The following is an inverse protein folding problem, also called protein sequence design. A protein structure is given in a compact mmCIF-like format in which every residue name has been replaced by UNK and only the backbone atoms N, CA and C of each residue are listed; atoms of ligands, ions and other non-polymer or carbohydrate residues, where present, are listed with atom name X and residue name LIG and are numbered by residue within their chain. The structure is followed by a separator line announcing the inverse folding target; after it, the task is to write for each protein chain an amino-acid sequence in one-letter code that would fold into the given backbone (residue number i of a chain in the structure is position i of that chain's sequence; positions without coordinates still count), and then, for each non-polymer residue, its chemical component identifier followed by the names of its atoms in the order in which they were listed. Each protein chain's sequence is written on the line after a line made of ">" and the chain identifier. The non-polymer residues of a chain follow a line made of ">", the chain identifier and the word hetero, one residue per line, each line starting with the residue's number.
data_IF_788298070573
#
_entry.id   IF_788298070573
#
_cell.length_a   1.000
_cell.length_b   1.000
_cell.length_c   1.000
_cell.angle_alpha   90.00
_cell.angle_beta   90.00
_cell.angle_gamma   90.00
#
_symmetry.space_group_name_H-M   'P 1'
#
loop_
_entity.id
_entity.type
_entity.pdbx_description
1 polymer ?
#
# COMPACT_ATOMS: atom_id res chain seq x y z
N UNK A 1 11.74 2.03 22.77
CA UNK A 1 12.08 2.40 23.83
C UNK A 1 12.30 3.34 24.49
N UNK A 2 12.00 3.68 25.88
CA UNK A 2 11.53 4.81 26.89
C UNK A 2 12.69 4.86 28.77
N UNK A 3 12.78 5.97 28.46
CA UNK A 3 14.02 6.03 30.16
C UNK A 3 14.96 5.18 30.24
N UNK A 4 14.89 3.98 31.16
CA UNK A 4 15.96 2.90 31.87
C UNK A 4 16.10 2.42 30.79
N UNK A 5 14.68 2.35 29.54
CA UNK A 5 14.94 0.93 28.55
C UNK A 5 16.30 1.17 27.37
N UNK A 6 16.56 2.38 27.32
CA UNK A 6 17.42 2.99 26.51
C UNK A 6 19.17 2.42 27.14
N UNK A 7 19.96 1.79 26.75
CA UNK A 7 21.05 1.13 27.25
C UNK A 7 22.29 1.71 26.11
N UNK A 8 22.26 2.65 25.56
CA UNK A 8 23.22 2.97 24.19
C UNK A 8 24.06 3.81 25.19
N UNK A 9 25.19 3.44 24.89
CA UNK A 9 26.48 4.37 25.35
C UNK A 9 26.59 5.31 25.09
N UNK A 10 25.88 6.19 23.93
CA UNK A 10 26.10 7.59 23.84
C UNK A 10 24.37 7.88 22.72
N UNK A 11 23.81 9.23 22.87
CA UNK A 11 22.83 9.51 21.97
C UNK A 11 22.72 10.94 22.02
N UNK A 12 22.14 10.84 20.85
CA UNK A 12 21.89 12.37 20.64
C UNK A 12 20.66 13.00 20.74
N UNK A 13 20.64 14.25 22.00
CA UNK A 13 19.37 14.68 22.90
C UNK A 13 19.02 15.80 21.92
N UNK A 14 17.83 15.93 21.82
CA UNK A 14 16.44 16.86 21.31
C UNK A 14 16.10 16.95 22.83
N UNK A 15 16.09 18.33 23.24
CA UNK A 15 14.99 19.35 23.97
C UNK A 15 13.75 19.18 24.25
N UNK A 16 12.98 19.35 24.92
CA UNK A 16 11.19 19.81 25.40
C UNK A 16 11.16 20.38 24.02
N UNK A 17 11.22 21.60 23.40
CA UNK A 17 11.26 22.50 22.36
C UNK A 17 12.28 22.26 21.34
N UNK A 18 12.49 21.43 20.68
CA UNK A 18 13.03 20.94 19.86
C UNK A 18 14.72 21.37 19.55
N UNK A 19 15.22 21.69 20.41
CA UNK A 19 16.52 22.14 20.64
C UNK A 19 17.33 21.31 20.72
N UNK A 20 18.43 21.04 20.08
CA UNK A 20 19.72 20.20 19.79
C UNK A 20 20.52 20.51 21.34
N UNK A 21 20.26 19.71 22.47
CA UNK A 21 21.53 19.64 23.46
C UNK A 21 22.84 18.73 22.96
N UNK A 22 23.07 18.03 21.89
CA UNK A 22 24.04 17.62 21.46
C UNK A 22 24.07 15.98 21.80
N UNK A 23 25.34 15.66 21.74
CA UNK A 23 25.79 14.09 22.11
C UNK A 23 26.27 14.12 23.62
N UNK A 24 25.29 12.96 24.61
CA UNK A 24 25.48 12.82 25.47
C UNK A 24 25.40 11.55 26.35
N UNK A 25 25.73 10.76 27.28
CA UNK A 25 25.58 9.75 27.41
C UNK A 25 23.97 9.39 28.09
N UNK A 26 23.32 7.82 27.92
CA UNK A 26 22.28 7.96 28.09
C UNK A 26 21.78 8.21 29.27
N UNK A 27 22.58 7.88 30.42
CA UNK A 27 22.64 8.35 31.62
C UNK A 27 22.25 9.88 31.81
N UNK A 28 22.99 10.35 31.27
CA UNK A 28 22.60 12.33 31.47
C UNK A 28 21.85 12.58 30.78
N UNK A 29 21.52 12.37 29.56
CA UNK A 29 19.96 12.57 29.05
C UNK A 29 18.82 12.14 29.65
N UNK A 30 18.85 10.97 30.39
CA UNK A 30 17.54 10.98 31.49
C UNK A 30 17.41 11.67 32.14
N UNK A 31 18.57 11.70 33.04
CA UNK A 31 18.45 12.75 34.18
C UNK A 31 18.20 14.02 33.77
N UNK A 32 18.56 14.91 32.63
CA UNK A 32 17.65 16.01 32.12
C UNK A 32 16.19 15.74 32.04
N UNK A 33 15.71 14.32 31.29
CA UNK A 33 14.40 14.13 31.49
C UNK A 33 13.81 14.34 32.68
N UNK A 34 14.30 13.50 33.81
CA UNK A 34 13.76 13.56 35.10
C UNK A 34 13.62 15.09 35.39
N UNK A 35 14.93 16.00 35.27
CA UNK A 35 14.74 17.25 36.20
C UNK A 35 13.52 18.25 35.00
N UNK A 36 13.46 17.86 34.34
CA UNK A 36 12.30 18.65 33.36
C UNK A 36 10.50 17.54 33.73
N UNK A 37 10.85 16.65 34.40
CA UNK A 37 9.51 15.73 34.56
C UNK A 37 9.07 15.15 33.51
N UNK A 38 9.23 15.14 32.39
CA UNK A 38 9.80 13.98 31.40
C UNK A 38 9.77 13.01 30.81
N UNK A 39 9.40 12.58 29.84
CA UNK A 39 10.19 10.85 29.38
C UNK A 39 11.49 11.38 28.29
N UNK A 40 12.74 10.51 28.60
CA UNK A 40 13.19 10.31 27.11
C UNK A 40 12.60 9.29 26.09
N UNK A 41 12.43 9.39 25.61
CA UNK A 41 11.89 8.59 24.19
C UNK A 41 13.24 8.77 22.71
N UNK A 42 13.69 7.23 22.60
CA UNK A 42 14.32 6.72 21.10
C UNK A 42 13.64 7.40 20.64
N UNK A 43 13.48 8.29 19.47
CA UNK A 43 12.56 8.37 18.02
C UNK A 43 13.40 7.71 16.89
N UNK A 44 15.13 7.67 16.93
CA UNK A 44 15.71 7.37 15.43
C UNK A 44 16.49 6.02 16.55
N UNK A 45 16.03 4.74 16.23
CA UNK A 45 16.93 3.91 16.35
C UNK A 45 17.99 3.35 16.09
N UNK A 46 17.58 3.82 14.32
CA UNK A 46 18.88 3.45 13.49
C UNK A 46 20.10 4.58 12.89
N UNK A 47 19.87 5.61 13.81
CA UNK A 47 20.67 6.97 13.87
C UNK A 47 21.92 6.24 14.45
N UNK A 48 23.25 7.19 14.06
CA UNK A 48 24.70 6.85 15.10
C UNK A 48 25.31 7.79 15.35
N UNK A 49 24.77 8.55 16.56
CA UNK A 49 24.41 7.45 17.61
C UNK A 49 23.07 8.00 17.43
N UNK A 50 22.40 6.97 18.36
CA UNK A 50 20.68 7.01 18.15
C UNK A 50 20.33 8.33 18.60
N UNK A 51 18.99 8.99 18.27
CA UNK A 51 18.45 9.59 18.58
C UNK A 51 17.40 10.14 19.61
N UNK A 52 17.60 10.74 20.72
CA UNK A 52 16.35 10.87 22.16
C UNK A 52 15.47 12.02 21.90
N UNK A 53 14.52 12.24 22.08
CA UNK A 53 14.10 12.97 22.56
C UNK A 53 13.09 12.98 24.33
N UNK A 54 13.19 14.63 24.75
CA UNK A 54 12.94 14.47 26.25
C UNK A 54 11.17 15.34 25.80
N UNK A 55 10.07 14.56 26.07
CA UNK A 55 8.93 14.89 25.81
C UNK A 55 7.94 13.66 26.41
N UNK A 56 6.80 14.16 26.76
CA UNK A 56 5.61 13.54 27.17
C UNK A 56 5.37 11.95 26.13
N UNK A 57 5.32 10.82 26.58
CA UNK A 57 5.46 10.38 26.25
C UNK A 57 3.96 9.07 25.89
N UNK A 58 2.92 10.11 26.87
CA UNK A 58 1.39 9.15 26.07
C UNK A 58 1.12 10.40 25.03
N UNK A 59 1.49 11.36 25.04
CA UNK A 59 1.19 12.69 24.36
C UNK A 59 1.64 12.27 23.06
N UNK A 60 2.87 11.69 22.90
CA UNK A 60 3.90 10.94 21.68
C UNK A 60 3.43 10.25 21.35
N UNK A 61 2.60 9.01 21.89
CA UNK A 61 2.13 8.05 21.40
C UNK A 61 0.73 8.17 20.91
N UNK A 62 0.45 9.10 21.45
CA UNK A 62 -1.24 9.92 21.09
C UNK A 62 -1.24 10.31 19.35
N UNK A 63 -0.21 11.34 19.46
CA UNK A 63 0.17 12.49 18.18
C UNK A 63 0.85 11.04 17.18
N UNK A 64 1.54 10.74 17.58
CA UNK A 64 1.95 8.96 16.57
C UNK A 64 0.94 8.58 15.98
N UNK A 65 -0.05 8.08 16.56
CA UNK A 65 -1.41 6.95 16.34
C UNK A 65 -2.49 8.08 14.97
N UNK A 66 -2.13 9.54 15.80
CA UNK A 66 -3.51 10.08 14.56
C UNK A 66 -2.71 10.39 13.36
N UNK A 67 -1.42 10.64 13.52
CA UNK A 67 -0.35 11.30 12.21
C UNK A 67 -0.63 9.62 11.23
N UNK A 68 -0.34 8.69 11.57
CA UNK A 68 -0.85 7.12 10.92
C UNK A 68 -1.73 6.87 10.66
N UNK A 69 -2.84 7.24 11.54
CA UNK A 69 -4.26 7.05 10.79
C UNK A 69 -4.66 8.51 10.07
N UNK A 70 -4.28 9.12 10.11
CA UNK A 70 -4.10 10.49 8.82
C UNK A 70 -3.40 9.88 7.87
N UNK A 71 -2.17 9.80 7.73
CA UNK A 71 -1.42 9.19 6.71
C UNK A 71 -2.49 7.87 6.08
N UNK A 72 -2.73 6.59 6.33
CA UNK A 72 -3.77 6.00 6.15
C UNK A 72 -4.90 5.93 5.59
N UNK A 73 -5.24 7.40 6.19
CA UNK A 73 -6.67 8.16 5.43
C UNK A 73 -6.12 8.63 3.91
N UNK A 74 -5.25 9.50 4.13
CA UNK A 74 -4.61 9.68 3.00
C UNK A 74 -4.52 8.53 1.38
N UNK A 75 -3.89 7.71 2.04
CA UNK A 75 -3.29 6.67 1.19
C UNK A 75 -4.50 6.20 0.32
N UNK A 76 -4.40 6.66 -1.38
CA UNK A 76 -5.05 6.00 -2.22
C UNK A 76 -5.13 4.51 -2.31
N UNK A 77 -6.05 3.70 -1.72
CA UNK A 77 -6.25 2.29 -1.88
C UNK A 77 -6.44 2.12 -2.90
N UNK A 78 -6.02 1.37 -3.78
CA UNK A 78 -6.50 0.43 -5.13
C UNK A 78 -7.03 -0.51 -5.41
N UNK A 79 -8.19 -0.65 -5.45
CA UNK A 79 -9.12 -1.86 -5.57
C UNK A 79 -8.40 -2.64 -6.61
N UNK A 80 -8.78 -4.10 -6.41
CA UNK A 80 -8.83 -5.09 -7.69
C UNK A 80 -10.29 -5.68 -7.77
N UNK A 81 -11.11 -4.90 -9.30
CA UNK A 81 -12.50 -5.07 -9.20
C UNK A 81 -11.94 -6.30 -10.39
N UNK A 82 -13.09 -7.73 -9.82
CA UNK A 82 -13.28 -8.41 -11.24
C UNK A 82 -14.29 -8.40 -12.55
N UNK A 83 -13.65 -8.23 -13.28
CA UNK A 83 -14.87 -8.66 -14.54
C UNK A 83 -14.60 -9.87 -14.96
N UNK A 84 -15.99 -10.61 -15.01
CA UNK A 84 -15.92 -12.04 -15.32
C UNK A 84 -16.98 -12.16 -16.81
N UNK A 85 -15.93 -13.04 -17.56
CA UNK A 85 -16.49 -13.06 -19.25
C UNK A 85 -16.90 -14.48 -19.05
N UNK A 86 -17.51 -15.26 -20.36
CA UNK A 86 -17.60 -16.45 -20.92
C UNK A 86 -17.30 -16.85 -22.24
N UNK A 87 -16.72 -18.01 -23.13
CA UNK A 87 -16.17 -17.84 -24.04
C UNK A 87 -17.11 -17.55 -25.53
N UNK A 88 -18.89 -18.11 -25.11
CA UNK A 88 -19.56 -17.27 -25.53
C UNK A 88 -20.20 -16.18 -25.41
N UNK A 89 -19.51 -15.10 -25.16
CA UNK A 89 -20.17 -13.79 -25.03
C UNK A 89 -20.91 -13.01 -25.98
N UNK A 90 -21.98 -12.53 -25.72
CA UNK A 90 -22.50 -11.78 -27.03
C UNK A 90 -22.07 -10.29 -27.06
N UNK A 91 -21.77 -9.70 -28.32
CA UNK A 91 -21.15 -8.54 -28.49
C UNK A 91 -21.86 -7.45 -27.33
N UNK A 92 -22.84 -7.64 -27.33
CA UNK A 92 -23.14 -6.45 -26.29
C UNK A 92 -23.33 -6.78 -24.91
N UNK A 93 -22.92 -7.56 -24.48
CA UNK A 93 -22.79 -8.31 -22.84
C UNK A 93 -21.36 -7.71 -23.02
N UNK A 94 -20.24 -8.04 -23.86
CA UNK A 94 -18.79 -7.76 -24.20
C UNK A 94 -18.92 -6.11 -24.01
N UNK A 95 -19.73 -5.20 -24.25
CA UNK A 95 -19.00 -3.81 -24.29
C UNK A 95 -19.65 -3.35 -22.79
N UNK A 96 -21.19 -4.25 -22.21
CA UNK A 96 -21.44 -3.48 -21.20
C UNK A 96 -20.14 -4.38 -20.17
N UNK A 97 -19.47 -5.10 -20.13
CA UNK A 97 -18.43 -5.53 -19.14
C UNK A 97 -16.99 -4.26 -19.41
N UNK A 98 -16.89 -4.43 -20.89
CA UNK A 98 -16.07 -3.06 -21.44
C UNK A 98 -16.76 -1.61 -20.86
N UNK A 99 -17.29 -1.21 -20.60
CA UNK A 99 -18.44 -0.26 -19.96
C UNK A 99 -17.89 0.02 -18.53
N UNK A 100 -18.22 -1.44 -17.56
CA UNK A 100 -17.95 -1.42 -16.33
C UNK A 100 -16.24 -1.28 -16.40
N UNK A 101 -15.67 -2.22 -16.98
CA UNK A 101 -14.35 -1.58 -16.80
C UNK A 101 -13.50 -0.67 -17.08
N UNK A 102 -14.17 0.29 -18.07
CA UNK A 102 -13.63 1.65 -17.93
C UNK A 102 -13.57 2.46 -16.86
N UNK A 103 -15.20 2.19 -16.10
CA UNK A 103 -15.40 3.18 -15.22
C UNK A 103 -14.17 2.60 -13.81
N UNK A 104 -14.49 1.66 -13.69
CA UNK A 104 -13.27 1.25 -12.47
C UNK A 104 -11.71 1.55 -12.90
N UNK A 105 -11.25 1.34 -13.68
CA UNK A 105 -10.25 2.29 -14.29
C UNK A 105 -9.87 3.13 -14.53
N UNK A 106 -10.95 4.67 -14.58
CA UNK A 106 -11.14 5.77 -14.55
C UNK A 106 -11.06 6.29 -12.85
N UNK A 107 -11.83 5.66 -12.12
CA UNK A 107 -11.10 5.96 -10.38
C UNK A 107 -10.07 5.51 -9.69
N UNK A 108 -8.94 4.83 -10.86
CA UNK A 108 -8.02 4.43 -10.54
C UNK A 108 -7.54 2.82 -9.87
N UNK A 109 -8.75 2.36 -9.99
CA UNK A 109 -8.55 0.47 -9.80
C UNK A 109 -7.53 -0.23 -10.81
N UNK A 110 -7.87 -1.40 -10.54
CA UNK A 110 -7.12 -2.24 -11.40
C UNK A 110 -8.30 -3.21 -11.35
N UNK A 111 -8.29 -3.83 -12.67
CA UNK A 111 -9.32 -4.54 -13.33
C UNK A 111 -8.88 -6.09 -13.67
N UNK A 112 -9.18 -6.94 -12.84
CA UNK A 112 -8.99 -8.37 -13.25
C UNK A 112 -10.03 -8.99 -14.01
N UNK A 113 -9.84 -9.23 -15.09
CA UNK A 113 -10.67 -9.58 -16.57
C UNK A 113 -10.12 -11.33 -16.60
N UNK A 114 -11.40 -12.27 -16.13
CA UNK A 114 -11.66 -13.60 -15.65
C UNK A 114 -12.25 -13.91 -16.51
N UNK A 115 -12.35 -14.94 -17.74
CA UNK A 115 -12.87 -15.72 -18.49
C UNK A 115 -12.86 -17.15 -18.25
N UNK A 116 -13.82 -17.82 -17.80
CA UNK A 116 -14.32 -18.99 -17.48
C UNK A 116 -14.86 -20.05 -17.92
N UNK A 117 -14.45 -21.37 -18.23
CA UNK A 117 -14.57 -22.55 -19.07
C UNK A 117 -15.30 -23.28 -18.22
N UNK A 118 -15.97 -23.68 -18.84
CA UNK A 118 -17.01 -24.70 -18.50
C UNK A 118 -16.76 -26.19 -19.00
N UNK A 119 -16.62 -27.49 -18.48
CA UNK A 119 -16.05 -28.76 -19.37
C UNK A 119 -15.75 -28.89 -20.36
N UNK A 120 -16.77 -28.57 -21.45
CA UNK A 120 -16.53 -28.97 -22.97
C UNK A 120 -15.41 -28.00 -23.15
N UNK A 121 -15.66 -26.76 -23.06
CA UNK A 121 -14.65 -25.41 -23.08
C UNK A 121 -13.62 -25.15 -22.83
N UNK A 122 -13.07 -26.27 -22.68
CA UNK A 122 -11.75 -26.36 -21.65
C UNK A 122 -10.88 -26.83 -23.16
N UNK A 123 -11.14 -27.48 -23.59
CA UNK A 123 -10.69 -27.82 -24.98
C UNK A 123 -10.29 -26.86 -26.23
N UNK A 124 -10.83 -25.63 -26.07
CA UNK A 124 -11.11 -24.24 -27.08
C UNK A 124 -10.27 -22.78 -25.99
N UNK A 125 -9.72 -23.00 -24.67
CA UNK A 125 -9.02 -22.28 -24.48
C UNK A 125 -8.29 -21.35 -24.75
N UNK A 126 -6.87 -22.23 -25.97
CA UNK A 126 -5.88 -21.18 -26.88
C UNK A 126 -7.08 -20.38 -27.47
N UNK A 127 -7.95 -20.85 -27.98
CA UNK A 127 -8.74 -19.93 -29.12
C UNK A 127 -9.84 -18.94 -29.06
N UNK A 128 -9.96 -18.98 -27.06
CA UNK A 128 -11.01 -18.08 -26.22
C UNK A 128 -9.76 -16.96 -26.03
N UNK A 129 -8.69 -16.80 -26.19
CA UNK A 129 -7.66 -16.18 -25.87
C UNK A 129 -8.21 -14.72 -26.45
N UNK A 130 -8.39 -14.80 -27.56
CA UNK A 130 -8.61 -13.31 -28.56
C UNK A 130 -9.74 -13.16 -27.62
N UNK A 131 -10.91 -13.52 -27.36
CA UNK A 131 -11.73 -12.12 -26.24
C UNK A 131 -11.30 -11.44 -25.03
N UNK A 132 -9.78 -12.00 -24.71
CA UNK A 132 -9.16 -11.26 -23.58
C UNK A 132 -8.44 -10.18 -24.68
N UNK A 133 -7.93 -10.45 -25.40
CA UNK A 133 -7.37 -10.04 -26.39
C UNK A 133 -8.01 -8.67 -26.76
N UNK A 134 -9.13 -8.97 -27.82
CA UNK A 134 -9.86 -7.92 -27.71
C UNK A 134 -10.65 -6.56 -26.58
N UNK A 135 -10.71 -7.64 -25.05
CA UNK A 135 -10.91 -6.77 -24.22
C UNK A 135 -10.28 -5.82 -23.76
N UNK A 136 -9.17 -5.96 -23.86
CA UNK A 136 -7.51 -4.93 -23.79
C UNK A 136 -7.48 -4.16 -24.80
N UNK A 137 -8.03 -4.69 -26.30
CA UNK A 137 -7.98 -3.56 -27.34
C UNK A 137 -9.00 -2.38 -26.65
N UNK A 138 -10.06 -2.86 -26.67
CA UNK A 138 -11.80 -1.58 -26.70
C UNK A 138 -11.32 -0.81 -25.07
N UNK A 139 -9.69 -1.16 -24.24
CA UNK A 139 -9.73 -0.31 -23.48
C UNK A 139 -8.11 0.16 -23.65
N UNK A 140 -7.11 0.23 -24.67
CA UNK A 140 -6.30 0.42 -24.87
C UNK A 140 -6.03 1.90 -24.62
N UNK A 141 -7.12 2.49 -24.77
CA UNK A 141 -7.02 4.29 -24.71
C UNK A 141 -6.70 4.93 -23.43
N UNK A 142 -6.82 4.00 -22.42
CA UNK A 142 -7.37 4.70 -20.82
C UNK A 142 -6.56 3.26 -19.92
N UNK A 143 -6.06 2.23 -20.31
CA UNK A 143 -5.86 1.08 -19.84
C UNK A 143 -4.47 0.41 -20.52
N UNK A 144 -3.20 0.13 -19.81
CA UNK A 144 -2.43 -1.72 -19.92
C UNK A 144 -2.26 -2.37 -19.37
N UNK A 145 -1.75 -3.07 -19.68
CA UNK A 145 -2.15 -4.72 -19.58
C UNK A 145 -0.64 -5.08 -18.14
N UNK A 146 -1.34 -4.57 -17.37
CA UNK A 146 -0.31 -4.80 -16.24
C UNK A 146 0.49 -6.53 -15.78
N UNK A 147 -0.42 -7.54 -16.08
CA UNK A 147 -0.14 -8.86 -16.09
C UNK A 147 -1.09 -9.81 -17.70
N UNK A 148 -0.33 -10.07 -18.39
CA UNK A 148 -0.89 -10.59 -19.55
C UNK A 148 -2.20 -11.79 -19.12
N UNK A 149 -2.50 -12.49 -20.37
CA UNK A 149 -3.67 -13.83 -19.66
C UNK A 149 -2.83 -14.71 -19.27
N UNK A 150 -2.99 -15.37 -17.98
CA UNK A 150 -2.53 -16.64 -17.91
C UNK A 150 -3.48 -17.68 -17.62
N UNK A 151 -3.39 -18.86 -17.75
CA UNK A 151 -4.33 -19.71 -17.55
C UNK A 151 -4.42 -20.51 -15.64
N UNK A 152 -5.49 -19.89 -15.23
CA UNK A 152 -5.28 -20.65 -13.44
C UNK A 152 -6.62 -21.36 -13.53
N UNK A 153 -6.31 -22.82 -13.81
CA UNK A 153 -7.07 -23.92 -13.72
C UNK A 153 -8.15 -23.66 -14.91
N UNK A 154 -9.52 -23.59 -14.25
CA UNK A 154 -10.60 -23.42 -15.38
C UNK A 154 -10.70 -22.06 -15.67
N UNK A 155 -10.15 -20.94 -15.80
CA UNK A 155 -9.88 -20.16 -16.05
C UNK A 155 -9.15 -19.58 -16.47
N UNK A 156 -8.93 -18.45 -17.97
CA UNK A 156 -8.01 -17.60 -18.02
C UNK A 156 -8.23 -16.10 -17.38
N UNK A 157 -7.22 -15.78 -17.03
CA UNK A 157 -7.06 -14.35 -16.09
C UNK A 157 -6.18 -13.42 -17.21
N UNK A 158 -6.46 -12.04 -16.66
CA UNK A 158 -5.53 -10.91 -17.27
C UNK A 158 -5.82 -9.80 -16.16
N UNK A 159 -4.99 -8.88 -16.14
CA UNK A 159 -5.28 -7.98 -15.77
C UNK A 159 -4.76 -6.66 -16.37
N UNK A 160 -5.63 -5.58 -15.58
CA UNK A 160 -5.69 -4.22 -16.34
C UNK A 160 -5.58 -3.21 -15.27
N UNK A 161 -4.17 -2.09 -16.01
CA UNK A 161 -3.95 -1.39 -15.04
C UNK A 161 -4.67 0.31 -15.49
N UNK A 162 -5.21 1.45 -15.00
CA UNK A 162 -4.66 2.77 -15.82
C UNK A 162 -3.94 3.35 -15.96
N UNK A 163 -3.57 3.53 -17.47
CA UNK A 163 -2.48 4.56 -17.44
C UNK A 163 -2.28 5.96 -17.23
N UNK A 164 -1.23 5.79 -16.83
CA UNK A 164 -0.75 7.21 -15.47
C UNK A 164 -0.33 8.17 -16.58
#
# INVERSE_FOLDING_TARGET
>A
MINEQIRDREVRLIGENGEQLGIMSARDAFKLAQEAELDLVKIAPTAKPPVCKIIDYGKYRYELARKEKEARKKQKVIDVKEVRLSPNIDTNDLNTKVGAARKFLEKGDKVKVTLRFRGREMAHMSKSKCILDDFAENLKDIAVIDKPSKVEGRSMVMFLTAKK
#
